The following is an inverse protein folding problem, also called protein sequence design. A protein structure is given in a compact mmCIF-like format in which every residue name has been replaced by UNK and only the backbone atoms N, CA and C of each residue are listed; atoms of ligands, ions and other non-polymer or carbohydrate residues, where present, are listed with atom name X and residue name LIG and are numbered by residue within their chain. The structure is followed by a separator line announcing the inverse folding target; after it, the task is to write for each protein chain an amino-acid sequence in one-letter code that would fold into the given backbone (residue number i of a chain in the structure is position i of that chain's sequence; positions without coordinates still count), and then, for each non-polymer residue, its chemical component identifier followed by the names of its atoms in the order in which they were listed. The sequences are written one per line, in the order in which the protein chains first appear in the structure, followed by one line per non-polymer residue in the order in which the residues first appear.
data_IF_363603204386
#
_entry.id   IF_363603204386
#
_cell.length_a   1.000
_cell.length_b   1.000
_cell.length_c   1.000
_cell.angle_alpha   90.00
_cell.angle_beta   90.00
_cell.angle_gamma   90.00
#
_symmetry.space_group_name_H-M   'P 1'
#
loop_
_entity.id
_entity.type
_entity.pdbx_description
1 polymer ?
#
# COMPACT_ATOMS: atom_id res chain seq x y z
N UNK A 1 -0.73 -7.74 -20.78
CA UNK A 1 -0.14 -9.42 -21.03
C UNK A 1 0.03 -9.98 -19.72
N UNK A 2 -0.57 -11.61 -19.76
CA UNK A 2 0.19 -12.36 -18.87
C UNK A 2 -0.41 -13.75 -18.93
N UNK A 3 -0.26 -15.00 -18.55
CA UNK A 3 -0.56 -15.99 -18.71
C UNK A 3 -2.01 -16.78 -17.88
N UNK A 4 -3.00 -17.40 -18.06
CA UNK A 4 -3.30 -17.96 -17.73
C UNK A 4 -2.82 -19.21 -17.22
N UNK A 5 -2.60 -19.88 -15.70
CA UNK A 5 -1.64 -20.55 -15.32
C UNK A 5 -2.25 -22.13 -15.12
N UNK A 6 -3.44 -22.04 -15.09
CA UNK A 6 -4.20 -23.07 -15.21
C UNK A 6 -4.50 -23.81 -16.30
N UNK A 7 -4.25 -23.02 -17.37
CA UNK A 7 -4.88 -23.74 -18.82
C UNK A 7 -3.46 -22.98 -20.13
N UNK A 8 -1.92 -22.78 -19.41
CA UNK A 8 -1.53 -22.11 -20.14
C UNK A 8 -1.62 -21.38 -21.71
N UNK A 9 -3.03 -20.46 -20.96
CA UNK A 9 -3.59 -19.25 -22.35
C UNK A 9 -2.35 -18.45 -22.01
N UNK A 10 -2.29 -18.04 -23.19
CA UNK A 10 -1.44 -16.29 -23.43
C UNK A 10 -2.29 -15.31 -23.40
N UNK A 11 -2.70 -13.93 -22.66
CA UNK A 11 -3.56 -13.17 -22.81
C UNK A 11 -3.78 -12.11 -22.96
N UNK A 12 -3.87 -11.04 -23.57
CA UNK A 12 -3.28 -9.49 -24.04
C UNK A 12 -4.66 -9.01 -23.83
N UNK A 13 -4.79 -7.13 -23.64
CA UNK A 13 -5.70 -6.70 -23.45
C UNK A 13 -5.48 -5.28 -23.85
N UNK A 14 -6.21 -4.25 -24.38
CA UNK A 14 -5.97 -3.41 -25.18
C UNK A 14 -5.39 -3.50 -26.37
N UNK A 15 -5.32 -4.58 -27.22
CA UNK A 15 -4.38 -4.76 -28.59
C UNK A 15 -5.38 -4.71 -29.64
N UNK A 16 -4.78 -4.84 -30.46
CA UNK A 16 -4.68 -4.83 -31.74
C UNK A 16 -5.34 -5.95 -32.60
N UNK A 17 -6.08 -6.37 -33.61
CA UNK A 17 -7.36 -7.34 -33.99
C UNK A 17 -6.84 -7.04 -35.48
N UNK A 18 -6.03 -7.81 -36.10
CA UNK A 18 -5.66 -8.38 -37.66
C UNK A 18 -7.31 -8.35 -38.29
N UNK A 19 -8.24 -7.66 -38.62
CA UNK A 19 -9.39 -7.90 -39.21
C UNK A 19 -9.11 -8.01 -40.72
N UNK A 20 -7.60 -8.13 -41.19
CA UNK A 20 -7.80 -8.07 -42.85
C UNK A 20 -8.01 -9.46 -42.89
N UNK A 21 -7.49 -10.26 -42.22
CA UNK A 21 -7.65 -11.84 -42.41
C UNK A 21 -8.46 -12.32 -42.80
N UNK A 22 -9.92 -11.64 -41.92
CA UNK A 22 -11.62 -11.84 -42.08
C UNK A 22 -12.18 -11.09 -42.73
N UNK A 23 -11.53 -10.33 -43.80
CA UNK A 23 -12.56 -9.43 -44.96
C UNK A 23 -12.74 -7.87 -44.01
N UNK A 24 -12.61 -7.51 -42.77
CA UNK A 24 -12.30 -6.15 -42.42
C UNK A 24 -11.18 -4.99 -42.91
N UNK A 25 -11.21 -3.97 -41.83
CA UNK A 25 -11.22 -2.92 -42.31
C UNK A 25 -9.64 -2.74 -42.20
N UNK A 26 -8.73 -4.05 -41.74
CA UNK A 26 -6.97 -3.55 -41.09
C UNK A 26 -6.96 -3.57 -39.96
N UNK A 27 -5.63 -3.12 -39.92
CA UNK A 27 -5.37 -3.60 -38.44
C UNK A 27 -5.75 -2.17 -37.23
N UNK A 28 -6.50 -2.60 -36.02
CA UNK A 28 -7.22 -1.51 -35.34
C UNK A 28 -7.03 -1.69 -34.10
N UNK A 29 -6.55 -0.83 -33.07
CA UNK A 29 -6.19 -0.88 -31.78
C UNK A 29 -7.82 -0.95 -31.05
N UNK A 30 -7.93 -2.03 -30.55
CA UNK A 30 -9.18 -1.33 -29.40
C UNK A 30 -8.89 -1.74 -28.02
N UNK A 31 -8.90 -0.48 -27.53
CA UNK A 31 -8.14 -0.25 -25.99
C UNK A 31 -9.52 -0.97 -24.62
N UNK A 32 -10.59 -1.51 -25.27
CA UNK A 32 -11.17 -2.75 -24.57
C UNK A 32 -11.26 -3.95 -24.43
N UNK A 33 -10.96 -4.54 -25.89
CA UNK A 33 -10.29 -5.53 -26.14
C UNK A 33 -9.76 -6.77 -25.38
N UNK A 34 -10.07 -7.66 -25.09
CA UNK A 34 -9.27 -8.98 -24.96
C UNK A 34 -9.38 -9.89 -25.56
N UNK A 35 -8.21 -10.01 -25.45
CA UNK A 35 -7.82 -11.10 -26.56
C UNK A 35 -7.00 -12.76 -25.53
N UNK A 36 -6.94 -13.72 -26.20
CA UNK A 36 -6.25 -15.18 -25.62
C UNK A 36 -5.62 -16.10 -27.13
N UNK A 37 -4.71 -16.59 -26.60
CA UNK A 37 -4.54 -17.91 -27.96
C UNK A 37 -4.67 -18.91 -27.78
N UNK A 38 -4.25 -19.96 -28.73
CA UNK A 38 -4.58 -21.10 -28.32
C UNK A 38 -4.38 -21.62 -27.50
N UNK A 39 -4.21 -22.87 -26.75
CA UNK A 39 -3.82 -23.44 -25.37
C UNK A 39 -2.17 -24.30 -26.14
N UNK A 40 -1.32 -24.01 -25.10
CA UNK A 40 0.23 -24.18 -25.67
C UNK A 40 0.69 -23.81 -26.64
N UNK A 41 -0.40 -22.68 -27.69
CA UNK A 41 0.31 -22.49 -28.50
C UNK A 41 0.33 -20.89 -28.78
N UNK A 42 1.27 -20.22 -28.28
CA UNK A 42 1.09 -18.65 -27.97
C UNK A 42 1.39 -18.18 -29.78
N UNK A 43 1.54 -18.26 -30.40
CA UNK A 43 1.63 -17.98 -32.14
C UNK A 43 -0.11 -17.99 -32.65
N UNK A 44 -0.70 -19.01 -32.53
CA UNK A 44 -2.11 -18.68 -32.83
C UNK A 44 -3.35 -18.17 -32.27
N UNK A 45 -4.11 -17.18 -32.67
CA UNK A 45 -4.54 -16.22 -31.74
C UNK A 45 -5.84 -16.03 -32.87
N UNK A 46 -6.23 -16.79 -33.82
CA UNK A 46 -7.05 -16.73 -34.65
C UNK A 46 -8.60 -17.49 -33.94
N UNK A 47 -9.67 -16.94 -33.86
CA UNK A 47 -10.59 -17.50 -33.44
C UNK A 47 -11.41 -18.24 -34.26
N UNK A 48 -10.80 -19.47 -34.75
CA UNK A 48 -11.39 -20.72 -35.43
C UNK A 48 -12.21 -22.01 -35.17
N UNK A 49 -12.76 -22.66 -35.74
CA UNK A 49 -13.10 -23.81 -35.12
C UNK A 49 -12.39 -24.55 -34.40
N UNK A 50 -11.02 -25.07 -34.74
CA UNK A 50 -9.97 -25.97 -34.60
C UNK A 50 -9.30 -25.44 -33.40
N UNK A 51 -9.50 -24.01 -32.82
CA UNK A 51 -8.83 -23.44 -31.57
C UNK A 51 -9.35 -22.85 -30.73
N UNK A 52 -8.83 -22.85 -29.52
CA UNK A 52 -9.45 -22.19 -28.61
C UNK A 52 -9.10 -20.70 -28.25
N UNK A 53 -8.54 -20.15 -28.99
CA UNK A 53 -7.91 -18.53 -29.29
C UNK A 53 -9.26 -18.06 -29.55
N UNK A 54 -9.35 -16.98 -28.94
CA UNK A 54 -10.78 -16.05 -28.67
C UNK A 54 -10.79 -14.47 -28.53
N UNK A 55 -11.79 -13.44 -28.45
CA UNK A 55 -11.56 -12.42 -28.14
C UNK A 55 -13.08 -12.01 -27.25
N UNK A 56 -12.90 -10.89 -26.90
CA UNK A 56 -14.24 -10.30 -25.75
C UNK A 56 -13.79 -8.70 -25.71
N UNK A 57 -14.65 -8.08 -26.23
CA UNK A 57 -14.78 -6.56 -26.20
C UNK A 57 -15.77 -6.09 -24.77
N UNK A 58 -15.13 -5.93 -23.47
CA UNK A 58 -15.38 -5.10 -22.44
C UNK A 58 -16.45 -4.10 -23.11
N UNK A 59 -17.63 -3.98 -22.56
CA UNK A 59 -18.47 -3.09 -22.85
C UNK A 59 -18.53 -1.97 -22.30
N UNK A 60 -18.42 -1.70 -20.87
CA UNK A 60 -17.80 -0.90 -20.29
C UNK A 60 -16.82 -0.36 -19.86
N UNK A 61 -16.42 0.79 -20.01
CA UNK A 61 -15.32 1.48 -19.54
C UNK A 61 -14.46 2.74 -20.71
N UNK A 62 -13.16 2.98 -20.37
CA UNK A 62 -12.80 3.17 -21.84
C UNK A 62 -11.44 2.88 -22.40
N UNK A 63 -10.92 1.65 -21.12
CA UNK A 63 -9.44 1.17 -21.99
C UNK A 63 -9.52 -0.10 -20.22
N UNK A 64 -8.59 -1.19 -20.99
CA UNK A 64 -8.19 -1.84 -20.46
C UNK A 64 -6.53 -1.89 -19.60
N UNK A 65 -7.22 -1.61 -18.05
CA UNK A 65 -5.55 -1.15 -17.37
C UNK A 65 -4.87 -2.41 -17.36
N UNK A 66 -5.38 -3.26 -16.48
CA UNK A 66 -3.95 -4.11 -16.33
C UNK A 66 -5.05 -5.51 -16.28
N UNK A 67 -4.42 -6.45 -15.93
CA UNK A 67 -4.90 -8.33 -15.94
C UNK A 67 -3.92 -9.15 -15.26
N UNK A 68 -4.48 -10.24 -14.37
CA UNK A 68 -3.59 -11.15 -13.59
C UNK A 68 -3.87 -12.47 -13.12
N UNK A 69 -3.26 -13.23 -13.67
CA UNK A 69 -4.30 -14.61 -13.30
C UNK A 69 -4.06 -15.03 -11.96
N UNK A 70 -5.50 -15.31 -11.22
CA UNK A 70 -5.46 -15.92 -9.74
C UNK A 70 -5.78 -17.24 -9.41
N UNK A 71 -5.90 -17.80 -8.72
CA UNK A 71 -6.09 -18.96 -8.59
C UNK A 71 -6.98 -20.07 -9.33
N UNK A 72 -8.09 -19.62 -9.81
CA UNK A 72 -9.10 -20.38 -10.48
C UNK A 72 -9.80 -19.44 -11.29
N UNK A 73 -9.13 -18.73 -11.80
CA UNK A 73 -9.56 -17.60 -12.85
C UNK A 73 -9.05 -16.41 -13.29
N UNK A 74 -9.57 -15.35 -14.31
CA UNK A 74 -8.33 -14.29 -14.65
C UNK A 74 -9.10 -13.10 -13.96
N UNK A 75 -8.05 -11.82 -13.99
CA UNK A 75 -9.10 -10.75 -13.07
C UNK A 75 -8.30 -10.00 -14.81
N UNK A 76 -9.56 -8.93 -15.00
CA UNK A 76 -9.00 -7.98 -15.93
C UNK A 76 -9.77 -6.98 -15.48
N UNK A 77 -9.17 -5.54 -15.40
CA UNK A 77 -9.23 -4.17 -14.71
C UNK A 77 -9.83 -3.47 -16.07
N UNK A 78 -10.43 -2.81 -15.99
CA UNK A 78 -10.61 -1.18 -16.79
C UNK A 78 -10.19 -0.04 -16.14
N UNK A 79 -10.69 1.01 -16.58
CA UNK A 79 -10.27 2.04 -15.78
C UNK A 79 -11.89 2.04 -14.77
N UNK A 80 -12.80 1.86 -15.05
CA UNK A 80 -14.19 1.99 -14.27
C UNK A 80 -14.24 0.94 -13.29
N UNK A 81 -14.01 -0.70 -13.88
CA UNK A 81 -14.70 -1.62 -12.87
C UNK A 81 -13.98 -2.92 -13.25
N UNK A 82 -14.21 -3.82 -12.52
CA UNK A 82 -13.48 -5.47 -12.61
C UNK A 82 -14.23 -6.24 -13.32
N UNK A 83 -13.77 -7.16 -14.25
CA UNK A 83 -14.15 -8.40 -14.32
C UNK A 83 -13.38 -9.69 -14.15
N UNK A 84 -14.22 -10.55 -13.64
CA UNK A 84 -13.60 -11.90 -14.05
C UNK A 84 -13.95 -12.54 -15.24
N UNK A 85 -12.61 -13.20 -16.05
CA UNK A 85 -11.99 -13.78 -17.14
C UNK A 85 -12.42 -15.58 -16.17
N UNK A 86 -13.27 -16.40 -16.33
CA UNK A 86 -13.46 -17.45 -16.08
C UNK A 86 -13.37 -18.52 -17.33
N UNK A 87 -12.42 -19.52 -17.04
CA UNK A 87 -12.20 -20.82 -18.36
C UNK A 87 -13.69 -21.84 -18.00
N UNK A 88 -14.83 -21.84 -18.91
CA UNK A 88 -15.64 -22.70 -19.07
C UNK A 88 -15.40 -23.52 -19.79
N UNK A 89 -14.57 -23.53 -20.76
CA UNK A 89 -14.54 -24.53 -21.90
C UNK A 89 -15.12 -24.16 -23.25
N UNK A 90 -15.02 -25.58 -24.26
CA UNK A 90 -15.24 -25.23 -25.84
C UNK A 90 -16.86 -24.95 -25.71
N UNK A 91 -17.44 -24.52 -26.85
CA UNK A 91 -16.84 -23.40 -27.87
C UNK A 91 -15.79 -22.33 -27.62
N UNK A 92 -16.65 -21.80 -26.39
CA UNK A 92 -16.51 -20.29 -25.97
C UNK A 92 -15.07 -19.77 -25.25
N UNK A 93 -14.73 -21.30 -24.80
CA UNK A 93 -13.05 -21.34 -24.35
C UNK A 93 -13.52 -20.25 -22.29
N UNK A 94 -13.80 -18.77 -22.73
CA UNK A 94 -13.62 -18.04 -21.62
C UNK A 94 -14.93 -17.28 -21.42
N UNK A 95 -15.92 -17.18 -20.06
CA UNK A 95 -16.92 -16.25 -19.76
C UNK A 95 -16.14 -15.51 -18.68
N UNK A 96 -17.09 -14.05 -19.38
CA UNK A 96 -16.90 -12.47 -18.75
C UNK A 96 -17.98 -12.23 -17.88
N UNK A 97 -17.57 -11.76 -16.44
CA UNK A 97 -18.68 -11.23 -15.54
C UNK A 97 -18.12 -10.20 -15.07
N UNK A 98 -18.37 -9.39 -14.51
CA UNK A 98 -18.44 -8.05 -13.94
C UNK A 98 -18.29 -7.86 -12.76
N UNK A 99 -17.78 -8.12 -11.49
CA UNK A 99 -17.21 -8.52 -10.70
C UNK A 99 -17.28 -7.24 -9.13
N UNK A 100 -16.80 -6.28 -9.41
CA UNK A 100 -16.70 -5.50 -9.20
C UNK A 100 -17.12 -4.12 -9.84
N UNK A 101 -17.99 -3.03 -9.78
CA UNK A 101 -18.80 -1.67 -10.10
C UNK A 101 -17.85 -0.69 -9.59
N UNK A 102 -17.01 0.16 -10.42
CA UNK A 102 -16.89 1.47 -9.79
C UNK A 102 -15.40 1.24 -9.13
N UNK A 103 -14.47 -0.17 -9.01
CA UNK A 103 -13.23 -0.28 -8.31
C UNK A 103 -12.43 -0.73 -9.85
N UNK A 104 -12.34 0.09 -10.54
CA UNK A 104 -11.16 0.56 -11.27
C UNK A 104 -10.05 0.41 -10.98
N UNK A 105 -8.73 0.13 -11.96
CA UNK A 105 -7.43 0.08 -11.85
C UNK A 105 -6.66 1.72 -11.96
N UNK A 106 -5.55 1.66 -10.89
CA UNK A 106 -4.99 2.97 -11.47
C UNK A 106 -3.78 2.88 -12.07
N UNK A 107 -2.91 1.67 -12.49
CA UNK A 107 -2.06 1.57 -13.21
C UNK A 107 -1.93 -0.19 -12.60
N UNK A 108 -1.79 -0.41 -14.42
CA UNK A 108 -1.04 -2.04 -14.90
C UNK A 108 -0.36 -2.81 -13.54
N UNK A 109 0.25 -2.05 -12.53
CA UNK A 109 1.23 -2.43 -11.55
C UNK A 109 0.68 -1.87 -10.26
N UNK A 110 -0.73 -1.23 -10.05
CA UNK A 110 -1.34 -1.30 -8.99
C UNK A 110 -1.60 -2.14 -8.47
N UNK A 111 -2.01 -3.26 -8.24
CA UNK A 111 -2.51 -4.68 -8.50
C UNK A 111 -1.79 -5.38 -7.91
N UNK A 112 -1.90 -6.32 -6.62
CA UNK A 112 -0.94 -7.50 -6.01
C UNK A 112 -1.80 -8.44 -5.43
N UNK A 113 -0.94 -9.97 -5.50
CA UNK A 113 -1.14 -10.97 -4.95
C UNK A 113 -1.20 -11.30 -3.85
N UNK A 114 -1.55 -11.46 -2.77
CA UNK A 114 -1.42 -11.80 -1.67
C UNK A 114 -1.99 -13.16 -0.87
N UNK A 115 -1.49 -13.49 -0.32
CA UNK A 115 -2.40 -14.65 0.34
C UNK A 115 -4.08 -14.47 0.66
N UNK A 116 -4.14 -13.37 1.17
CA UNK A 116 -5.85 -13.12 1.75
C UNK A 116 -6.37 -12.91 0.17
N UNK A 117 -5.80 -12.53 -0.59
CA UNK A 117 -6.59 -12.27 -2.40
C UNK A 117 -5.75 -11.19 -2.61
N UNK A 118 -6.49 -10.57 -3.99
CA UNK A 118 -5.60 -9.30 -4.77
C UNK A 118 -6.47 -8.31 -4.02
N UNK A 119 -5.44 -7.37 -3.77
CA UNK A 119 -5.75 -6.07 -3.48
C UNK A 119 -5.26 -5.00 -4.37
N UNK A 120 -5.65 -3.84 -4.30
CA UNK A 120 -4.95 -3.04 -5.15
C UNK A 120 -5.56 -1.21 -5.47
N UNK A 121 -5.00 -0.50 -5.93
CA UNK A 121 -4.91 1.11 -5.87
C UNK A 121 -5.67 1.26 -6.93
N UNK A 122 -7.00 1.86 -7.00
CA UNK A 122 -7.74 2.49 -7.56
C UNK A 122 -7.63 3.76 -7.87
N UNK A 123 -8.77 4.80 -8.33
CA UNK A 123 -8.22 6.49 -8.76
C UNK A 123 -8.79 6.84 -7.29
N UNK A 124 -9.46 6.54 -6.43
CA UNK A 124 -10.22 7.22 -5.37
C UNK A 124 -10.12 6.31 -3.84
N UNK A 125 -9.87 5.06 -3.94
CA UNK A 125 -9.78 3.78 -2.98
C UNK A 125 -9.22 2.70 -3.10
N UNK A 126 -8.86 1.83 -2.22
CA UNK A 126 -8.37 0.78 -2.18
C UNK A 126 -9.14 -0.21 -2.13
N UNK A 127 -8.82 -1.42 -2.69
CA UNK A 127 -9.78 -2.58 -2.67
C UNK A 127 -9.15 -3.83 -2.85
N UNK A 128 -10.01 -4.96 -2.01
CA UNK A 128 -9.60 -6.09 -2.51
C UNK A 128 -10.34 -7.31 -2.69
N UNK A 129 -10.17 -8.09 -3.21
CA UNK A 129 -11.14 -9.17 -3.68
C UNK A 129 -10.80 -10.69 -3.17
N UNK A 130 -11.46 -11.67 -2.59
CA UNK A 130 -11.09 -12.71 -2.47
C UNK A 130 -11.77 -13.86 -2.54
N UNK A 131 -12.51 -13.80 -3.48
CA UNK A 131 -13.54 -14.39 -4.29
C UNK A 131 -15.45 -13.80 -3.50
N UNK A 132 -15.51 -13.50 -2.49
CA UNK A 132 -16.89 -13.07 -2.10
C UNK A 132 -17.42 -12.16 -2.54
N UNK A 133 -16.52 -11.38 -3.90
CA UNK A 133 -16.91 -9.52 -4.06
C UNK A 133 -16.01 -8.81 -3.72
N UNK A 134 -15.81 -7.96 -4.34
CA UNK A 134 -15.48 -6.21 -3.78
C UNK A 134 -15.46 -5.52 -2.89
N UNK A 135 -14.10 -5.60 -2.29
CA UNK A 135 -14.53 -4.77 -1.15
C UNK A 135 -14.12 -3.05 -0.75
N UNK A 136 -13.99 -2.64 -0.39
CA UNK A 136 -12.91 -1.58 -0.23
C UNK A 136 -12.74 -1.61 1.19
N UNK A 137 -11.14 -1.55 1.24
CA UNK A 137 -10.49 -1.19 2.24
C UNK A 137 -10.08 0.23 2.76
N UNK A 138 -10.67 0.13 4.20
CA UNK A 138 -10.45 1.58 4.54
C UNK A 138 -8.89 1.88 5.06
N UNK A 139 -8.86 3.28 4.45
CA UNK A 139 -7.88 3.84 4.70
C UNK A 139 -7.72 5.17 5.52
N UNK A 140 -7.37 4.95 6.92
CA UNK A 140 -7.34 5.99 7.84
C UNK A 140 -6.33 7.60 7.37
N UNK A 141 -5.66 7.15 6.26
CA UNK A 141 -4.97 8.38 5.56
C UNK A 141 -5.26 8.64 4.34
N UNK A 142 -6.21 8.35 3.69
CA UNK A 142 -7.11 9.04 2.68
C UNK A 142 -6.48 10.29 2.23
N UNK A 143 -6.51 11.10 2.45
CA UNK A 143 -6.18 12.61 2.09
C UNK A 143 -5.17 12.47 1.84
N UNK A 144 -4.14 12.04 2.93
CA UNK A 144 -2.78 12.06 2.66
C UNK A 144 -2.44 11.43 1.01
N UNK A 145 -2.69 10.34 0.95
CA UNK A 145 -2.86 9.66 -0.72
C UNK A 145 -3.26 10.37 -1.70
N UNK A 146 -5.30 10.15 -1.74
CA UNK A 146 -6.00 11.04 -2.70
C UNK A 146 -6.26 12.07 -3.24
N UNK A 147 -5.84 13.02 -1.88
CA UNK A 147 -6.31 14.63 -2.54
C UNK A 147 -4.22 14.97 -3.03
N UNK A 148 -2.99 14.50 -2.25
CA UNK A 148 -1.81 14.28 -2.86
C UNK A 148 -1.77 13.88 -3.80
N UNK A 149 -2.33 13.08 -4.47
CA UNK A 149 -2.10 11.82 -5.91
C UNK A 149 -2.17 12.91 -7.38
N UNK A 150 -0.90 12.86 -8.24
CA UNK A 150 -0.78 13.59 -9.37
C UNK A 150 -1.64 12.90 -10.01
N UNK A 151 -2.84 12.74 -10.80
CA UNK A 151 -3.83 12.20 -10.86
C UNK A 151 -3.20 12.08 -12.82
N UNK A 152 -2.44 13.21 -13.12
CA UNK A 152 -1.67 13.14 -14.89
C UNK A 152 -0.49 12.19 -15.02
N UNK A 153 -0.29 11.64 -13.63
CA UNK A 153 0.56 10.25 -13.70
C UNK A 153 0.41 9.03 -12.71
N UNK A 154 -1.20 8.99 -13.08
CA UNK A 154 -1.44 7.80 -12.04
C UNK A 154 -1.11 6.48 -12.74
N UNK A 155 -0.76 6.47 -13.81
CA UNK A 155 0.04 5.19 -14.69
C UNK A 155 1.16 4.95 -13.72
N UNK A 156 2.10 5.39 -13.18
CA UNK A 156 3.32 5.49 -12.65
C UNK A 156 2.80 5.19 -11.10
N UNK A 157 1.86 4.75 -10.74
CA UNK A 157 1.71 3.86 -9.09
C UNK A 157 1.94 2.13 -9.69
N UNK A 158 2.66 1.44 -7.89
CA UNK A 158 2.87 0.51 -7.61
C UNK A 158 3.09 -0.26 -7.08
N UNK A 159 2.14 -1.07 -7.34
CA UNK A 159 2.30 -2.02 -6.29
C UNK A 159 3.32 -2.57 -5.36
N UNK A 160 3.47 -2.12 -4.02
CA UNK A 160 4.60 -2.61 -2.90
C UNK A 160 4.09 -3.73 -2.02
N UNK A 161 3.75 -5.30 -2.73
CA UNK A 161 3.76 -6.39 -1.33
C UNK A 161 5.01 -6.79 -0.38
N UNK A 162 5.09 -7.01 0.52
CA UNK A 162 6.02 -7.09 1.00
C UNK A 162 5.15 -8.40 2.13
N UNK A 163 5.55 -9.66 1.53
CA UNK A 163 5.27 -11.13 2.12
C UNK A 163 5.56 -11.71 3.60
N UNK A 164 7.05 -10.95 3.35
CA UNK A 164 7.86 -11.60 4.81
C UNK A 164 7.55 -10.76 5.72
N UNK A 165 6.58 -9.75 5.68
CA UNK A 165 5.86 -9.08 7.27
C UNK A 165 4.45 -8.87 7.14
N UNK A 166 3.79 -9.58 6.03
CA UNK A 166 2.92 -9.41 5.66
C UNK A 166 2.11 -7.75 5.60
N UNK A 167 2.51 -6.77 4.84
CA UNK A 167 2.18 -6.13 4.06
C UNK A 167 1.77 -5.35 2.88
N UNK A 168 1.00 -5.05 2.98
CA UNK A 168 0.50 -4.52 1.55
C UNK A 168 0.70 -2.84 1.29
N UNK A 169 1.37 -2.66 0.33
CA UNK A 169 1.66 -0.95 0.31
C UNK A 169 1.65 -0.29 -1.06
N UNK A 170 1.62 0.78 -1.69
CA UNK A 170 1.85 1.36 -3.35
C UNK A 170 2.77 2.55 -2.82
N UNK A 171 3.50 2.60 -4.14
CA UNK A 171 4.19 3.74 -4.18
C UNK A 171 3.81 4.99 -5.24
N UNK A 172 3.83 6.19 -5.13
CA UNK A 172 2.59 7.22 -5.81
C UNK A 172 3.36 8.43 -6.23
N UNK A 173 3.27 8.86 -7.14
CA UNK A 173 3.62 10.26 -7.25
C UNK A 173 2.64 11.45 -6.82
N UNK A 174 3.25 12.30 -5.91
CA UNK A 174 2.41 13.00 -5.26
C UNK A 174 2.45 13.94 -6.02
N UNK A 175 1.21 15.12 -5.79
CA UNK A 175 1.29 16.95 -6.55
C UNK A 175 2.63 17.35 -6.26
N UNK A 176 4.17 17.31 -5.46
CA UNK A 176 5.04 17.93 -5.30
C UNK A 176 6.17 17.37 -6.51
N UNK A 177 5.30 16.10 -6.96
CA UNK A 177 6.92 15.33 -7.65
C UNK A 177 6.97 16.39 -9.17
N UNK A 178 7.82 16.54 -9.76
CA UNK A 178 7.77 17.72 -10.77
C UNK A 178 7.83 16.30 -11.82
N UNK A 179 8.87 15.85 -12.34
CA UNK A 179 8.99 14.41 -12.76
C UNK A 179 7.34 13.44 -13.12
N UNK A 180 6.72 13.60 -12.77
CA UNK A 180 5.67 12.66 -12.16
C UNK A 180 6.28 11.32 -11.54
N UNK A 181 7.47 11.29 -11.69
CA UNK A 181 7.52 9.79 -10.86
C UNK A 181 7.72 9.62 -9.57
N UNK A 182 7.12 8.28 -8.69
CA UNK A 182 6.73 7.90 -7.62
C UNK A 182 7.74 8.33 -6.75
N UNK A 183 7.20 9.30 -5.35
CA UNK A 183 7.69 9.76 -4.69
C UNK A 183 7.82 9.64 -3.02
N UNK A 184 6.39 8.90 -3.13
CA UNK A 184 5.75 8.71 -1.56
C UNK A 184 5.47 7.42 -1.61
N UNK A 185 5.17 6.58 -0.50
CA UNK A 185 4.24 5.20 -0.11
C UNK A 185 3.20 5.76 1.02
N UNK A 186 2.74 4.11 0.84
CA UNK A 186 1.63 4.33 1.35
C UNK A 186 1.41 2.76 2.00
N UNK A 187 1.29 1.89 2.96
CA UNK A 187 1.38 0.50 3.36
C UNK A 187 0.64 0.48 4.79
N UNK A 188 0.40 -0.68 4.74
CA UNK A 188 -0.45 -1.69 6.24
C UNK A 188 -0.31 -2.70 6.13
N UNK A 189 -0.41 -3.38 6.94
CA UNK A 189 -0.43 -4.72 7.69
C UNK A 189 -1.84 -5.86 7.57
N UNK A 190 -1.63 -6.31 6.74
CA UNK A 190 -2.85 -7.03 6.34
C UNK A 190 -3.38 -8.04 6.81
N UNK A 191 -2.88 -8.67 8.22
CA UNK A 191 -3.48 -9.13 9.60
C UNK A 191 -4.04 -8.36 10.36
N UNK A 192 -3.86 -7.03 10.41
CA UNK A 192 -4.56 -5.88 11.39
C UNK A 192 -5.43 -4.75 10.16
N UNK A 193 -6.45 -5.10 10.07
CA UNK A 193 -7.47 -4.83 9.15
C UNK A 193 -7.97 -3.66 9.81
N UNK A 194 -7.85 -1.88 9.59
CA UNK A 194 -8.41 -1.06 10.08
C UNK A 194 -6.90 -0.65 11.11
N UNK A 195 -6.25 -1.31 10.93
CA UNK A 195 -4.84 -1.46 11.96
C UNK A 195 -3.91 0.11 11.48
N UNK A 196 -2.96 0.87 12.03
CA UNK A 196 -2.40 1.85 11.87
C UNK A 196 -2.03 1.90 10.27
N UNK A 197 -1.78 2.82 9.13
CA UNK A 197 -1.20 2.73 8.24
C UNK A 197 0.23 3.37 8.09
N UNK A 198 1.18 2.69 7.80
CA UNK A 198 1.82 4.01 7.88
C UNK A 198 2.48 4.65 5.84
N UNK A 199 2.90 5.51 5.99
CA UNK A 199 3.35 6.64 4.80
C UNK A 199 4.34 7.28 5.26
N UNK A 200 5.16 7.71 4.18
CA UNK A 200 6.48 8.71 3.96
C UNK A 200 6.92 8.68 2.64
N UNK A 201 8.15 9.76 2.30
CA UNK A 201 8.70 9.79 1.29
C UNK A 201 9.38 8.81 0.80
N UNK A 202 9.18 7.85 -0.04
CA UNK A 202 10.19 6.59 -0.81
C UNK A 202 10.05 6.98 -2.63
N UNK A 203 10.74 7.29 -2.92
CA UNK A 203 10.86 7.01 -4.42
C UNK A 203 11.25 5.75 -5.10
N UNK A 204 10.17 5.24 -5.68
CA UNK A 204 10.46 3.96 -6.17
C UNK A 204 9.82 3.78 -7.49
N UNK A 205 10.22 2.99 -8.39
CA UNK A 205 10.02 3.28 -9.51
C UNK A 205 9.19 1.72 -10.08
N UNK A 206 9.85 1.24 -9.58
CA UNK A 206 9.77 -0.88 -9.61
C UNK A 206 9.81 -1.22 -8.65
N UNK A 207 9.20 -2.74 -8.35
CA UNK A 207 9.68 -3.22 -6.66
C UNK A 207 9.32 -4.77 -7.19
N UNK A 208 10.15 -5.35 -6.82
CA UNK A 208 9.91 -7.14 -6.45
C UNK A 208 9.59 -7.64 -5.19
N UNK A 209 8.97 -8.05 -4.98
CA UNK A 209 8.71 -8.63 -3.64
C UNK A 209 9.47 -9.59 -2.67
N UNK A 210 9.38 -10.95 -2.58
CA UNK A 210 10.37 -11.85 -2.26
C UNK A 210 11.27 -12.45 -3.61
N UNK A 211 12.70 -12.12 -3.46
CA UNK A 211 13.74 -12.95 -4.58
C UNK A 211 14.53 -13.67 -4.08
N UNK A 212 14.52 -14.05 -5.09
CA UNK A 212 15.90 -15.53 -4.65
C UNK A 212 16.69 -15.42 -3.38
N UNK A 213 17.47 -13.88 -3.06
CA UNK A 213 18.38 -13.17 -1.91
C UNK A 213 17.03 -13.34 -0.82
N UNK A 214 16.29 -13.72 -0.58
CA UNK A 214 14.95 -13.38 0.45
C UNK A 214 14.46 -12.15 1.14
N UNK A 215 15.46 -10.77 0.36
CA UNK A 215 14.21 -9.46 0.65
C UNK A 215 13.75 -9.00 -0.64
N UNK A 216 12.90 -7.90 -0.25
CA UNK A 216 12.52 -7.60 -1.34
C UNK A 216 13.40 -6.39 -2.50
N UNK A 217 13.12 -5.78 -3.56
CA UNK A 217 14.46 -5.10 -4.18
C UNK A 217 13.15 -3.93 -5.00
N UNK A 218 13.68 -3.17 -4.74
CA UNK A 218 13.22 -1.69 -5.28
C UNK A 218 14.12 -0.84 -5.85
N UNK A 219 13.87 -0.26 -7.49
CA UNK A 219 14.76 0.17 -8.29
C UNK A 219 14.14 2.04 -8.41
N UNK A 220 15.15 3.19 -7.88
CA UNK A 220 14.53 4.53 -8.00
C UNK A 220 14.61 5.00 -9.24
N UNK A 221 13.59 5.79 -9.58
CA UNK A 221 13.82 6.60 -10.73
C UNK A 221 15.06 7.07 -11.62
N UNK A 222 16.05 7.01 -10.95
CA UNK A 222 17.63 7.70 -10.97
C UNK A 222 18.41 5.85 -11.48
N UNK A 223 17.69 4.72 -11.60
CA UNK A 223 18.03 3.94 -12.36
C UNK A 223 19.19 3.01 -10.68
N UNK A 224 18.71 3.49 -9.46
CA UNK A 224 20.27 2.96 -8.22
C UNK A 224 18.58 1.68 -7.75
N UNK A 225 19.55 0.78 -7.45
CA UNK A 225 19.06 -0.28 -6.93
C UNK A 225 19.01 -0.41 -5.25
N UNK A 226 18.16 -1.19 -4.82
CA UNK A 226 18.16 -1.50 -2.88
C UNK A 226 17.55 -2.40 -3.02
N UNK A 227 18.38 -3.78 -2.06
CA UNK A 227 17.74 -4.50 -1.19
C UNK A 227 17.11 -3.63 -0.03
N UNK A 228 15.88 -4.22 0.11
CA UNK A 228 14.80 -3.49 1.56
C UNK A 228 14.64 -4.69 2.41
N UNK A 229 14.40 -4.25 3.54
CA UNK A 229 14.39 -4.86 5.06
C UNK A 229 16.01 -5.44 5.44
N UNK A 230 16.86 -5.00 5.21
CA UNK A 230 18.16 -5.47 5.12
C UNK A 230 19.02 -4.48 6.08
N UNK A 231 19.06 -4.46 7.31
CA UNK A 231 19.85 -3.81 8.34
C UNK A 231 18.69 -2.75 8.75
N UNK A 232 19.29 -1.81 9.85
CA UNK A 232 18.34 -0.80 10.42
C UNK A 232 18.74 0.59 9.50
N UNK A 233 19.31 1.02 8.31
CA UNK A 233 19.77 2.33 7.92
C UNK A 233 19.27 2.58 6.48
N UNK A 234 18.84 3.53 6.04
CA UNK A 234 18.30 3.95 4.64
C UNK A 234 19.97 4.04 3.85
N UNK A 235 20.50 2.90 3.44
CA UNK A 235 21.52 2.78 2.32
C UNK A 235 23.10 3.55 3.41
N UNK A 236 23.16 3.36 4.42
CA UNK A 236 24.19 4.02 5.61
C UNK A 236 24.05 5.66 5.83
N UNK A 237 22.44 5.55 5.72
CA UNK A 237 21.78 7.15 6.38
C UNK A 237 20.42 6.35 7.41
N UNK A 238 20.63 7.46 8.39
CA UNK A 238 19.61 7.03 9.24
C UNK A 238 18.31 7.06 9.22
N UNK A 239 17.57 6.12 9.41
CA UNK A 239 15.73 5.80 9.62
C UNK A 239 15.61 6.95 10.27
N UNK A 240 14.82 7.87 9.48
CA UNK A 240 14.44 8.68 9.96
C UNK A 240 12.58 8.52 10.58
N UNK A 241 12.29 8.52 11.56
CA UNK A 241 11.03 8.17 11.85
C UNK A 241 10.42 9.28 12.77
N UNK A 242 8.89 9.28 12.44
CA UNK A 242 7.91 9.57 13.53
C UNK A 242 6.21 8.90 13.83
N UNK A 243 5.93 8.46 14.87
CA UNK A 243 4.47 8.41 15.15
C UNK A 243 3.82 9.34 16.00
N UNK A 244 2.67 9.67 15.96
CA UNK A 244 1.90 10.53 17.16
C UNK A 244 0.57 9.72 17.30
N UNK A 245 0.24 9.58 18.49
CA UNK A 245 -0.99 8.75 18.95
C UNK A 245 -2.41 9.75 19.03
N UNK A 246 -3.14 9.44 18.80
CA UNK A 246 -4.47 10.10 19.11
C UNK A 246 -5.07 10.77 20.26
N UNK A 247 -5.30 11.21 20.40
CA UNK A 247 -5.67 11.90 21.70
C UNK A 247 -6.48 10.86 22.64
N UNK A 248 -5.75 10.61 23.70
CA UNK A 248 -7.04 9.88 24.55
C UNK A 248 -6.64 10.69 25.59
N UNK A 249 -8.01 9.90 26.94
CA UNK A 249 -8.13 10.43 28.23
C UNK A 249 -6.98 10.05 29.19
N UNK A 250 -6.58 11.60 30.00
CA UNK A 250 -5.21 11.15 30.84
C UNK A 250 -5.46 9.72 32.15
N UNK A 251 -7.22 10.39 32.59
CA UNK A 251 -7.83 9.64 33.39
C UNK A 251 -9.07 9.63 33.34
N UNK A 252 -10.16 8.06 34.21
CA UNK A 252 -11.70 8.34 33.93
C UNK A 252 -11.92 10.05 34.42
N UNK A 253 -13.39 10.08 33.67
CA UNK A 253 -14.03 11.27 34.40
C UNK A 253 -13.68 12.42 33.83
N UNK A 254 -14.31 13.43 33.91
CA UNK A 254 -14.15 15.17 33.61
C UNK A 254 -13.04 16.04 33.87
N UNK A 255 -11.99 15.36 35.09
CA UNK A 255 -11.07 16.00 36.18
C UNK A 255 -9.91 16.15 35.55
N UNK A 256 -9.62 17.47 35.85
CA UNK A 256 -8.14 17.69 35.48
C UNK A 256 -7.45 16.73 35.89
N UNK A 257 -6.16 16.09 35.22
CA UNK A 257 -5.10 15.77 35.99
C UNK A 257 -3.85 16.32 35.64
N UNK A 258 -3.19 16.15 36.58
CA UNK A 258 -1.51 16.38 36.63
C UNK A 258 -0.72 15.08 36.07
N UNK A 259 -0.08 15.23 35.26
CA UNK A 259 1.24 13.86 35.25
C UNK A 259 2.69 14.58 35.70
N UNK A 260 2.88 13.64 36.35
CA UNK A 260 4.40 14.20 37.11
C UNK A 260 5.39 13.33 36.38
N UNK A 261 4.66 12.29 36.29
CA UNK A 261 6.29 11.70 35.70
C UNK A 261 5.61 10.18 34.14
N UNK A 262 6.64 10.09 33.28
CA UNK A 262 5.89 8.87 32.34
C UNK A 262 7.28 8.24 32.51
N UNK A 263 6.96 6.92 32.40
CA UNK A 263 7.81 5.66 32.26
C UNK A 263 7.67 5.25 30.96
N UNK A 264 8.34 5.41 29.75
CA UNK A 264 8.55 4.74 28.57
C UNK A 264 9.17 3.17 28.91
N UNK A 265 8.52 2.18 28.19
CA UNK A 265 9.07 0.95 27.79
C UNK A 265 9.16 0.97 26.25
N UNK A 266 10.74 1.01 26.63
CA UNK A 266 11.35 0.39 24.90
C UNK A 266 11.73 -0.36 25.03
N UNK A 267 12.21 -1.93 24.02
CA UNK A 267 12.91 -2.43 23.43
C UNK A 267 14.37 -2.20 22.51
N UNK A 268 15.36 -1.77 23.25
CA UNK A 268 16.52 -1.08 21.91
C UNK A 268 17.51 -2.36 21.16
N UNK A 269 17.61 -2.27 20.07
CA UNK A 269 18.61 -2.90 19.47
C UNK A 269 19.30 -1.89 18.58
N UNK A 270 20.52 -2.42 17.96
CA UNK A 270 21.34 -2.66 17.20
C UNK A 270 21.91 -3.12 16.37
N UNK A 271 22.03 -3.31 15.12
CA UNK A 271 22.70 -3.95 14.20
C UNK A 271 23.98 -3.45 13.72
N UNK A 272 24.78 -3.71 15.05
CA UNK A 272 26.16 -3.62 15.53
C UNK A 272 26.83 -2.23 15.30
N UNK A 273 25.55 -0.87 15.12
CA UNK A 273 25.71 0.51 15.23
C UNK A 273 26.12 0.70 16.73
N UNK A 274 26.51 2.14 17.25
CA UNK A 274 27.02 2.76 18.57
C UNK A 274 25.17 2.62 19.23
N UNK A 275 25.60 1.78 20.86
CA UNK A 275 24.75 1.54 21.21
C UNK A 275 24.14 2.91 22.59
N UNK A 276 23.71 4.38 21.61
CA UNK A 276 23.37 5.29 22.24
C UNK A 276 22.31 6.03 21.42
N UNK A 277 21.55 4.85 20.70
CA UNK A 277 20.02 5.28 20.59
C UNK A 277 19.57 5.85 21.20
N UNK A 278 18.78 6.91 21.08
CA UNK A 278 18.05 7.78 21.79
C UNK A 278 16.30 7.85 20.83
N UNK A 279 15.59 8.14 21.30
CA UNK A 279 14.02 8.52 21.25
C UNK A 279 13.77 9.73 22.03
N UNK A 280 13.01 10.85 20.92
CA UNK A 280 12.64 11.97 21.21
C UNK A 280 11.40 11.81 21.19
N UNK A 281 10.55 11.88 22.45
CA UNK A 281 9.25 12.12 23.09
C UNK A 281 8.85 13.44 23.53
N UNK A 282 7.63 13.67 22.84
CA UNK A 282 6.57 15.06 23.46
C UNK A 282 5.45 14.66 23.51
N UNK A 283 4.54 15.39 24.10
CA UNK A 283 3.56 15.07 24.99
C UNK A 283 2.56 17.01 24.57
N UNK A 284 1.63 16.41 23.65
CA UNK A 284 0.66 17.23 23.23
C UNK A 284 -0.62 16.92 24.73
N UNK A 285 -0.92 18.02 24.96
CA UNK A 285 -2.16 18.24 25.84
C UNK A 285 -2.91 19.19 25.73
N UNK A 286 -4.08 19.03 25.91
CA UNK A 286 -5.20 19.78 25.13
C UNK A 286 -6.35 19.52 26.38
N UNK A 287 -7.29 20.21 26.76
CA UNK A 287 -8.49 20.52 27.73
C UNK A 287 -10.08 20.11 26.96
N UNK A 288 -10.24 20.46 25.70
CA UNK A 288 -11.36 20.31 25.15
C UNK A 288 -10.79 19.85 23.83
N UNK A 289 -11.92 19.34 22.96
CA UNK A 289 -12.04 19.15 21.32
C UNK A 289 -11.57 19.92 21.03
N UNK A 290 -10.43 20.15 19.66
CA UNK A 290 -10.42 21.22 18.94
C UNK A 290 -9.44 22.81 19.77
N UNK A 291 -9.31 22.67 20.81
CA UNK A 291 -8.01 23.26 21.76
C UNK A 291 -6.63 23.05 20.83
N UNK A 292 -6.10 24.20 20.60
CA UNK A 292 -4.59 24.59 20.63
C UNK A 292 -3.94 23.42 21.71
N UNK A 293 -3.08 22.34 21.49
CA UNK A 293 -2.15 21.55 22.48
C UNK A 293 -1.21 22.53 23.17
N UNK A 294 -1.40 22.06 24.20
CA UNK A 294 -0.08 22.73 24.89
C UNK A 294 1.13 21.33 24.70
N UNK A 295 2.22 21.89 24.25
CA UNK A 295 3.37 21.05 23.70
C UNK A 295 4.34 20.78 24.87
N UNK A 296 4.62 19.37 25.22
CA UNK A 296 5.73 19.30 26.65
C UNK A 296 7.20 18.62 26.04
N UNK A 297 7.98 19.02 26.16
CA UNK A 297 9.33 18.65 25.67
C UNK A 297 9.78 18.74 24.19
N UNK A 298 10.45 18.41 23.33
CA UNK A 298 10.68 16.84 23.38
C UNK A 298 12.33 16.49 24.67
N UNK A 299 11.73 15.23 25.08
CA UNK A 299 12.46 14.72 26.18
C UNK A 299 13.26 13.74 25.33
N UNK A 300 14.66 13.63 25.81
CA UNK A 300 15.63 13.04 25.25
C UNK A 300 14.96 11.31 25.86
N UNK A 301 15.02 10.14 25.28
CA UNK A 301 15.06 8.95 26.19
C UNK A 301 16.04 8.12 25.41
N UNK A 302 17.16 7.61 26.61
CA UNK A 302 17.70 6.31 26.17
C UNK A 302 17.82 5.44 27.19
N UNK A 303 18.31 4.29 26.98
CA UNK A 303 18.06 2.75 27.30
C UNK A 303 18.69 3.37 28.75
N UNK A 304 19.10 4.36 29.19
CA UNK A 304 19.43 4.53 30.71
C UNK A 304 18.13 5.30 31.24
N UNK A 305 17.11 5.74 30.66
CA UNK A 305 16.24 6.83 31.32
C UNK A 305 15.26 5.68 31.66
N UNK A 306 14.68 5.72 32.79
CA UNK A 306 14.32 4.92 34.05
C UNK A 306 12.42 5.71 33.82
N UNK A 307 12.80 7.14 33.54
CA UNK A 307 11.64 7.65 33.64
C UNK A 307 11.71 9.43 33.25
N UNK A 308 11.01 9.76 32.60
CA UNK A 308 10.48 11.39 32.12
C UNK A 308 9.88 12.08 33.65
N UNK A 309 10.43 13.29 33.81
CA UNK A 309 9.72 13.91 34.94
C UNK A 309 9.42 15.12 34.14
N UNK A 310 7.97 15.05 35.16
CA UNK A 310 7.24 16.19 33.79
C UNK A 310 6.18 16.95 34.43
N UNK A 311 5.46 17.86 34.17
CA UNK A 311 4.75 18.68 35.05
C UNK A 311 3.70 19.01 34.10
N UNK A 312 2.51 18.37 33.63
CA UNK A 312 1.55 18.33 32.62
C UNK A 312 0.35 18.56 33.26
N UNK A 313 -0.91 19.18 32.83
CA UNK A 313 -1.78 19.54 33.45
C UNK A 313 -3.12 19.39 32.63
N UNK A 314 -4.05 18.76 32.18
CA UNK A 314 -4.61 18.98 31.27
C UNK A 314 -5.68 17.27 31.24
N UNK A 315 -6.91 17.38 30.28
CA UNK A 315 -8.05 15.88 30.54
C UNK A 315 -7.29 15.16 29.27
N UNK A 316 -7.12 15.41 28.21
CA UNK A 316 -6.49 14.65 27.24
C UNK A 316 -4.85 15.03 26.82
N UNK A 317 -4.37 13.53 26.39
CA UNK A 317 -3.32 13.20 26.07
C UNK A 317 -2.97 12.70 24.85
N UNK A 318 -2.13 13.22 23.87
CA UNK A 318 -1.72 12.18 22.58
C UNK A 318 0.09 13.17 22.94
N UNK A 319 0.65 12.00 22.54
CA UNK A 319 2.27 11.69 22.29
C UNK A 319 3.11 11.24 21.35
N UNK A 320 3.94 11.93 20.85
CA UNK A 320 4.82 11.94 19.79
C UNK A 320 6.52 11.19 20.10
N UNK A 321 6.36 10.19 19.23
CA UNK A 321 7.48 9.34 19.27
C UNK A 321 8.66 9.99 17.90
N UNK A 322 9.53 10.56 17.80
CA UNK A 322 10.78 10.60 17.09
C UNK A 322 12.29 10.14 17.07
N UNK A 323 12.84 9.63 16.45
CA UNK A 323 14.00 9.06 16.02
C UNK A 323 14.63 9.07 14.54
N UNK A 324 16.19 8.82 15.08
CA UNK A 324 17.07 9.02 13.59
C UNK A 324 18.19 8.69 13.56
N UNK A 325 18.79 7.69 14.81
CA UNK A 325 20.00 7.71 14.82
C UNK A 325 20.01 6.12 14.15
N UNK A 326 21.79 6.52 13.42
CA UNK A 326 22.13 5.53 12.80
C UNK A 326 22.32 4.04 13.27
N UNK A 327 21.71 3.13 12.07
CA UNK A 327 22.18 1.71 12.28
C UNK A 327 21.08 1.19 13.87
N UNK A 328 20.26 1.56 14.45
CA UNK A 328 19.37 1.57 15.15
C UNK A 328 18.03 1.31 15.07
N UNK A 329 17.67 0.57 15.88
CA UNK A 329 16.18 0.41 15.70
C UNK A 329 15.29 0.49 17.40
N UNK A 330 14.46 1.08 17.50
CA UNK A 330 13.53 0.89 18.92
C UNK A 330 11.91 0.08 18.83
N UNK A 331 11.53 -0.81 19.88
CA UNK A 331 10.14 -0.87 19.81
C UNK A 331 9.62 -0.58 20.94
N UNK A 332 8.84 0.42 20.71
CA UNK A 332 7.79 0.92 22.02
C UNK A 332 6.89 -0.08 22.15
N UNK A 333 7.19 -0.48 23.54
CA UNK A 333 5.89 -1.46 24.37
C UNK A 333 4.77 -0.34 25.07
N UNK A 334 4.84 -0.96 26.23
CA UNK A 334 3.34 0.28 27.01
C UNK A 334 4.29 1.35 27.89
N UNK A 335 3.21 2.64 27.61
CA UNK A 335 3.78 3.39 28.47
C UNK A 335 3.03 3.75 29.63
N UNK A 336 3.66 3.71 30.68
CA UNK A 336 3.05 4.26 31.78
C UNK A 336 3.42 5.38 32.74
N UNK A 337 1.96 6.11 33.00
CA UNK A 337 2.36 7.32 33.73
C UNK A 337 1.59 7.40 35.35
N UNK A 338 2.18 8.14 35.98
CA UNK A 338 1.66 8.75 37.30
C UNK A 338 1.39 9.99 36.83
N UNK A 339 -0.53 9.88 37.46
CA UNK A 339 -1.07 11.46 37.24
C UNK A 339 -1.80 11.64 38.86
N UNK A 340 -2.29 12.83 39.05
CA UNK A 340 -3.21 13.21 40.38
C UNK A 340 -4.07 13.77 39.97
N UNK A 341 -5.01 13.90 40.31
CA UNK A 341 -6.29 14.40 40.10
C UNK A 341 -6.02 15.78 40.28
N UNK A 342 -6.32 17.09 39.72
CA UNK A 342 -6.19 19.00 40.22
C UNK A 342 -7.51 18.90 40.19
N UNK A 343 -8.91 18.55 40.21
CA UNK A 343 -10.21 19.45 40.57
C UNK A 343 -10.34 19.35 38.93
N UNK A 344 -11.65 20.07 38.28
CA UNK A 344 -12.69 19.92 37.35
C UNK A 344 -12.40 21.18 37.24
N UNK A 345 -11.80 22.33 37.27
CA UNK A 345 -11.72 23.90 36.48
C UNK A 345 -10.25 24.00 36.63
#
# INVERSE_FOLDING_TARGET
MFVSTSQQILITYGSTIDESTVGGIGLQQDPMLVQWCDVGNFFEWRALTTTQAGNFRIPIGSLCVGGMAVANQNLIWTDLDLWAMNYIGYPETYGFNKIGAGAGLASGHAAMQLRAGVLWMGISNFYSYSGGGVQVVPCPVWDFVFQNLKTAFIRNVRAMPNTPFNEAGWFFPSNASVSGENDQYVKFNINEPGGPWDYGALARSAWIDLTILGNPIGATPGGVVYAHENGNDAAGQPLVYSFTTGYFRIAEGEDFVVVDQVLPDFIWGDSGGPQNAQVQMSFNIVNYAGDAPTVYGPYTVTQATKFISTRMRGRFMSFTCAGSDLGSFTRLGRISYRFQVSGRR
#
